data_IF_290025766665
#
_entry.id   IF_290025766665
#
_cell.length_a   1.000
_cell.length_b   1.000
_cell.length_c   1.000
_cell.angle_alpha   90.00
_cell.angle_beta   90.00
_cell.angle_gamma   90.00
#
_symmetry.space_group_name_H-M   'P 1'
#
loop_
_entity.id
_entity.type
_entity.pdbx_description
1 polymer ?
#
# COMPACT_ATOMS: atom_id res chain seq x y z
N UNK A 1 -28.26 -28.34 -15.09
CA UNK A 1 -26.83 -28.45 -14.03
C UNK A 1 -25.45 -27.32 -13.98
N UNK A 2 -26.24 -25.95 -12.96
CA UNK A 2 -25.82 -24.67 -13.59
C UNK A 2 -25.58 -24.12 -12.39
N UNK A 3 -25.07 -24.73 -11.32
CA UNK A 3 -24.89 -24.55 -9.91
C UNK A 3 -23.41 -24.50 -9.91
N UNK A 4 -23.00 -22.93 -9.65
CA UNK A 4 -22.15 -22.21 -8.69
C UNK A 4 -21.38 -21.73 -10.36
N UNK A 5 -21.96 -20.58 -10.64
CA UNK A 5 -21.83 -19.27 -11.65
C UNK A 5 -21.02 -19.01 -10.82
N UNK A 6 -20.45 -17.61 -11.33
CA UNK A 6 -19.81 -16.69 -10.81
C UNK A 6 -20.02 -15.75 -9.76
N UNK A 7 -21.37 -15.47 -10.19
CA UNK A 7 -22.24 -14.69 -9.12
C UNK A 7 -23.18 -15.48 -8.06
N UNK A 8 -22.62 -16.89 -7.84
CA UNK A 8 -22.92 -17.57 -6.93
C UNK A 8 -21.15 -17.08 -5.50
N UNK A 9 -20.14 -17.23 -6.17
CA UNK A 9 -18.70 -17.06 -5.53
C UNK A 9 -18.60 -15.13 -4.95
N UNK A 10 -19.18 -14.31 -5.68
CA UNK A 10 -19.76 -12.92 -5.56
C UNK A 10 -20.51 -13.16 -4.33
N UNK A 11 -21.34 -13.50 -3.73
CA UNK A 11 -22.81 -13.83 -3.24
C UNK A 11 -22.06 -14.22 -2.19
N UNK A 12 -21.35 -15.17 -2.07
CA UNK A 12 -20.49 -15.85 -0.76
C UNK A 12 -19.71 -15.17 -0.38
N UNK A 13 -18.76 -14.17 -1.11
CA UNK A 13 -17.67 -12.77 -0.84
C UNK A 13 -17.95 -12.20 0.34
N UNK A 14 -19.77 -11.61 0.07
CA UNK A 14 -20.41 -10.58 0.73
C UNK A 14 -20.88 -11.10 1.95
N UNK A 15 -20.97 -12.33 1.75
CA UNK A 15 -21.71 -13.18 3.46
C UNK A 15 -20.39 -13.35 4.21
N UNK A 16 -19.29 -13.62 3.62
CA UNK A 16 -18.24 -14.32 4.31
C UNK A 16 -17.65 -12.75 5.28
N UNK A 17 -17.58 -11.51 4.32
CA UNK A 17 -17.27 -9.93 4.85
C UNK A 17 -18.53 -9.84 5.86
N UNK A 18 -19.76 -10.06 5.78
CA UNK A 18 -20.47 -9.64 6.45
C UNK A 18 -20.55 -10.76 8.22
N UNK A 19 -20.09 -11.61 7.59
CA UNK A 19 -20.05 -12.86 8.68
C UNK A 19 -18.68 -12.16 9.38
N UNK A 20 -17.87 -12.17 8.77
CA UNK A 20 -16.38 -11.35 9.42
C UNK A 20 -16.21 -9.89 10.20
N UNK A 21 -17.13 -9.44 9.71
CA UNK A 21 -16.97 -7.94 9.99
C UNK A 21 -16.09 -7.09 9.41
N UNK A 22 -16.70 -5.96 8.73
CA UNK A 22 -15.77 -5.10 8.34
C UNK A 22 -14.15 -4.83 8.90
N UNK A 23 -14.12 -4.66 10.21
CA UNK A 23 -12.98 -4.27 10.99
C UNK A 23 -12.00 -5.34 10.62
N UNK A 24 -12.42 -6.60 11.10
CA UNK A 24 -11.61 -7.79 11.04
C UNK A 24 -10.79 -8.12 9.56
N UNK A 25 -11.82 -8.18 8.65
CA UNK A 25 -11.38 -8.23 7.20
C UNK A 25 -10.60 -7.45 6.53
N UNK A 26 -10.53 -6.07 7.38
CA UNK A 26 -10.11 -4.90 6.48
C UNK A 26 -8.49 -5.21 7.00
N UNK A 27 -8.47 -5.38 8.80
CA UNK A 27 -7.02 -5.48 9.15
C UNK A 27 -5.95 -6.78 8.82
N UNK A 28 -6.37 -7.90 8.08
CA UNK A 28 -6.18 -9.02 7.33
C UNK A 28 -5.89 -9.37 6.07
N UNK A 29 -7.09 -8.15 5.47
CA UNK A 29 -6.91 -7.81 3.92
C UNK A 29 -5.50 -6.98 4.13
N UNK A 30 -5.28 -6.02 5.05
CA UNK A 30 -4.07 -4.85 4.66
C UNK A 30 -2.67 -5.83 4.86
N UNK A 31 -2.85 -6.65 5.90
CA UNK A 31 -1.61 -7.60 5.83
C UNK A 31 -1.42 -8.48 4.71
N UNK A 32 -2.62 -9.29 4.49
CA UNK A 32 -2.22 -10.07 2.92
C UNK A 32 -1.79 -9.33 1.92
N UNK A 33 -2.14 -8.00 1.74
CA UNK A 33 -1.87 -7.16 0.68
C UNK A 33 -0.51 -7.03 0.31
N UNK A 34 0.29 -6.69 2.18
CA UNK A 34 1.74 -6.62 2.00
C UNK A 34 2.21 -7.66 1.58
N UNK A 35 1.92 -8.69 2.47
CA UNK A 35 2.61 -9.99 2.19
C UNK A 35 2.77 -10.07 0.48
N UNK A 36 1.52 -10.11 0.15
CA UNK A 36 2.06 -10.55 -1.55
C UNK A 36 2.16 -9.93 -2.57
N UNK A 37 2.19 -8.08 -2.08
CA UNK A 37 3.18 -7.14 -2.40
C UNK A 37 4.45 -7.15 -2.44
N UNK A 38 4.75 -7.55 -1.30
CA UNK A 38 6.45 -8.24 -1.04
C UNK A 38 6.91 -9.32 -1.99
N UNK A 39 5.79 -10.69 -1.92
CA UNK A 39 6.19 -11.74 -2.96
C UNK A 39 6.18 -11.29 -4.22
N UNK A 40 4.86 -10.32 -4.72
CA UNK A 40 5.38 -10.32 -6.13
C UNK A 40 6.80 -8.97 -6.39
N UNK A 41 7.23 -8.03 -5.38
CA UNK A 41 8.37 -7.12 -5.62
C UNK A 41 9.96 -8.15 -5.43
N UNK A 42 9.58 -9.23 -4.55
CA UNK A 42 10.79 -10.45 -4.25
C UNK A 42 10.84 -10.73 -5.65
N UNK A 43 9.60 -11.54 -6.79
CA UNK A 43 9.64 -11.97 -7.54
C UNK A 43 10.22 -11.34 -8.65
N UNK A 44 9.95 -9.65 -8.35
CA UNK A 44 10.25 -9.09 -9.72
C UNK A 44 11.50 -8.72 -9.48
N UNK A 45 12.29 -8.63 -8.20
CA UNK A 45 13.82 -8.01 -8.30
C UNK A 45 14.55 -9.42 -8.53
N UNK A 46 13.96 -10.69 -8.89
CA UNK A 46 14.51 -11.76 -9.43
C UNK A 46 14.66 -11.13 -10.99
N UNK A 47 14.41 -10.71 -11.55
CA UNK A 47 14.00 -10.21 -13.00
C UNK A 47 14.06 -8.88 -13.05
N UNK A 48 14.60 -8.00 -12.52
CA UNK A 48 14.98 -6.49 -13.02
C UNK A 48 15.78 -5.93 -11.40
N UNK A 49 16.91 -6.02 -11.85
CA UNK A 49 17.89 -5.25 -10.81
C UNK A 49 17.70 -3.95 -10.55
N UNK A 50 16.76 -3.59 -9.62
CA UNK A 50 16.57 -1.56 -9.26
C UNK A 50 15.89 -1.49 -7.74
N UNK A 51 16.35 -1.30 -6.50
CA UNK A 51 15.67 -0.70 -5.61
C UNK A 51 15.00 0.64 -5.95
N UNK A 52 13.58 0.15 -5.82
CA UNK A 52 12.38 1.15 -5.55
C UNK A 52 12.03 1.45 -3.67
N UNK A 53 12.23 2.73 -3.33
CA UNK A 53 12.06 2.39 -2.07
C UNK A 53 10.40 2.73 -1.58
N UNK A 54 9.68 1.99 -1.56
CA UNK A 54 8.19 2.80 -0.95
C UNK A 54 7.86 2.04 0.86
N UNK A 55 8.34 3.06 1.73
CA UNK A 55 7.78 3.10 2.87
C UNK A 55 6.45 3.11 2.57
N UNK A 56 6.14 2.22 3.92
CA UNK A 56 4.81 2.03 4.19
C UNK A 56 4.40 3.16 5.19
N UNK A 57 3.68 4.56 4.66
CA UNK A 57 3.11 5.33 5.40
C UNK A 57 2.30 5.21 6.24
N UNK A 58 2.31 5.09 7.86
CA UNK A 58 1.57 5.01 8.54
C UNK A 58 1.89 5.73 9.69
N UNK A 59 1.83 7.08 9.06
CA UNK A 59 1.24 8.27 10.44
C UNK A 59 0.33 9.23 9.50
N UNK A 60 -0.27 9.92 10.26
CA UNK A 60 -1.17 11.42 9.68
C UNK A 60 -0.90 12.41 9.67
N UNK A 61 -1.17 12.85 9.08
CA UNK A 61 -0.85 14.82 8.29
C UNK A 61 -0.13 15.47 10.35
N UNK A 62 -0.12 16.97 10.19
CA UNK A 62 0.18 17.86 8.72
C UNK A 62 1.16 18.53 9.00
N UNK A 63 2.26 19.39 8.15
CA UNK A 63 1.88 20.84 7.46
C UNK A 63 2.62 20.98 6.35
N UNK A 64 2.44 22.16 5.59
CA UNK A 64 2.70 22.40 4.36
C UNK A 64 3.72 23.56 4.71
N UNK A 65 5.14 23.74 4.55
CA UNK A 65 5.95 24.84 4.27
C UNK A 65 6.76 24.23 2.62
N UNK A 66 6.32 24.41 1.70
CA UNK A 66 6.58 25.36 0.48
C UNK A 66 7.60 26.65 0.98
N UNK A 67 8.85 26.41 1.53
CA UNK A 67 9.92 27.54 1.37
C UNK A 67 10.82 27.09 0.04
N UNK A 68 10.27 27.29 -1.02
CA UNK A 68 11.18 27.70 -2.82
C UNK A 68 11.90 29.18 -1.90
N UNK A 69 13.50 28.78 -2.47
CA UNK A 69 13.99 30.05 -3.07
C UNK A 69 14.49 31.00 -2.01
N UNK A 70 15.57 31.19 -1.26
CA UNK A 70 16.08 32.16 -1.26
C UNK A 70 17.95 31.66 -0.83
N UNK A 71 18.67 30.77 -1.54
CA UNK A 71 20.29 31.32 -1.89
C UNK A 71 19.95 32.93 -2.37
N UNK A 72 21.04 33.78 -1.80
CA UNK A 72 22.68 33.94 -2.18
C UNK A 72 22.96 34.65 -0.77
N UNK A 73 24.23 33.89 -0.84
CA UNK A 73 25.88 34.40 -0.54
C UNK A 73 25.77 35.49 0.52
N UNK A 74 26.89 34.75 1.62
CA UNK A 74 27.42 35.90 2.55
C UNK A 74 28.17 34.76 3.09
N UNK A 75 29.72 35.24 3.52
CA UNK A 75 30.70 34.99 4.77
C UNK A 75 31.46 33.69 3.88
N UNK A 76 33.08 33.57 4.08
CA UNK A 76 33.62 34.47 5.14
C UNK A 76 34.81 34.56 4.09
N UNK A 77 35.45 35.54 3.56
CA UNK A 77 36.87 35.88 3.64
C UNK A 77 37.32 36.50 4.90
N UNK A 78 37.89 35.98 5.60
CA UNK A 78 38.57 36.25 6.96
C UNK A 78 40.36 35.11 7.37
#
# INVERSE_FOLDING_TARGET
MGSFSLMHWLVLGVIAILLLGGGRFSNMMGDVAKGIKQFKKGMAEDDDDKPAPTRIEGKAAPEPTVRREAEPVREEQR
#
